data_IF_376582261743
#
_entry.id   IF_376582261743
#
_cell.length_a   1.000
_cell.length_b   1.000
_cell.length_c   1.000
_cell.angle_alpha   90.00
_cell.angle_beta   90.00
_cell.angle_gamma   90.00
#
_symmetry.space_group_name_H-M   'P 1'
#
loop_
_entity.id
_entity.type
_entity.pdbx_description
1 polymer ?
#
# COMPACT_ATOMS: atom_id res chain seq x y z
N UNK A 1 13.42 0.78 -26.44
CA UNK A 1 13.55 1.18 -24.58
C UNK A 1 12.51 -0.15 -24.74
N UNK A 2 12.91 -0.60 -23.31
CA UNK A 2 11.68 -1.54 -22.69
C UNK A 2 10.82 -1.13 -22.19
N UNK A 3 9.48 -1.44 -22.22
CA UNK A 3 8.14 -1.60 -21.78
C UNK A 3 8.60 -1.30 -20.47
N UNK A 4 8.15 -0.53 -19.32
CA UNK A 4 7.84 0.33 -18.49
C UNK A 4 7.25 -0.73 -17.58
N UNK A 5 7.29 -1.19 -16.32
CA UNK A 5 6.58 -2.50 -15.33
C UNK A 5 6.15 -1.62 -14.42
N UNK A 6 5.02 -1.80 -13.79
CA UNK A 6 4.51 -1.68 -12.69
C UNK A 6 3.85 -3.29 -11.91
N UNK A 7 4.99 -2.47 -10.80
CA UNK A 7 4.82 -4.05 -9.72
C UNK A 7 3.90 -3.78 -8.63
N UNK A 8 2.88 -4.66 -8.75
CA UNK A 8 1.89 -4.21 -7.52
C UNK A 8 1.79 -4.52 -6.17
N UNK A 9 2.11 -5.05 -5.30
CA UNK A 9 1.86 -6.07 -3.79
C UNK A 9 0.88 -5.74 -2.82
N UNK A 10 -0.19 -6.62 -2.78
CA UNK A 10 -1.19 -6.39 -1.69
C UNK A 10 -1.29 -6.22 -0.52
N UNK A 11 -2.09 -6.11 -0.09
CA UNK A 11 -2.34 -5.44 1.73
C UNK A 11 -2.58 -7.50 2.44
N UNK A 12 -2.85 -7.31 3.63
CA UNK A 12 -3.83 -8.76 4.46
C UNK A 12 -5.11 -9.34 3.88
N UNK A 13 -5.15 -9.72 4.46
CA UNK A 13 -6.30 -11.02 3.97
C UNK A 13 -6.22 -11.84 2.67
N UNK A 14 -6.93 -12.82 2.67
CA UNK A 14 -7.31 -13.69 2.20
C UNK A 14 -7.91 -13.05 0.14
N UNK A 15 -6.95 -13.64 -0.50
CA UNK A 15 -7.08 -12.31 -2.20
C UNK A 15 -7.95 -13.87 -2.70
N UNK A 16 -8.87 -13.61 -4.16
CA UNK A 16 -8.65 -14.11 -5.17
C UNK A 16 -7.57 -14.33 -6.03
N UNK A 17 -7.65 -15.75 -7.09
CA UNK A 17 -6.58 -15.92 -7.37
C UNK A 17 -5.48 -14.73 -8.44
N UNK A 18 -4.55 -15.07 -8.43
CA UNK A 18 -3.22 -14.15 -8.46
C UNK A 18 -3.76 -13.33 -10.32
N UNK A 19 -4.48 -14.33 -11.19
CA UNK A 19 -4.62 -14.11 -11.94
C UNK A 19 -5.77 -12.71 -11.91
N UNK A 20 -6.74 -12.98 -11.25
CA UNK A 20 -8.12 -12.16 -11.14
C UNK A 20 -7.46 -10.84 -10.23
N UNK A 21 -6.89 -10.91 -9.05
CA UNK A 21 -6.70 -9.83 -8.88
C UNK A 21 -5.62 -8.80 -9.65
N UNK A 22 -4.71 -9.53 -10.14
CA UNK A 22 -3.99 -8.72 -10.94
C UNK A 22 -4.65 -7.90 -12.18
N UNK A 23 -5.72 -8.30 -12.67
CA UNK A 23 -6.16 -8.03 -13.34
C UNK A 23 -7.28 -6.76 -13.20
N UNK A 24 -7.82 -7.00 -11.65
CA UNK A 24 -8.79 -5.94 -11.03
C UNK A 24 -7.57 -4.58 -10.71
N UNK A 25 -6.13 -5.39 -10.61
CA UNK A 25 -5.37 -3.83 -10.18
C UNK A 25 -5.25 -3.19 -11.48
N UNK A 26 -4.81 -4.12 -12.61
CA UNK A 26 -5.02 -3.24 -13.71
C UNK A 26 -5.75 -2.21 -14.12
N UNK A 27 -7.04 -3.10 -14.20
CA UNK A 27 -8.03 -2.13 -14.80
C UNK A 27 -8.31 -1.15 -13.86
N UNK A 28 -8.14 -0.96 -12.58
CA UNK A 28 -8.15 0.27 -11.46
C UNK A 28 -7.00 1.22 -12.02
N UNK A 29 -5.94 0.92 -12.80
CA UNK A 29 -5.03 1.64 -12.93
C UNK A 29 -4.81 2.93 -14.37
N UNK A 30 -5.72 1.69 -15.34
CA UNK A 30 -6.21 2.03 -16.35
C UNK A 30 -7.52 2.62 -16.78
N UNK A 31 -8.65 2.52 -15.78
CA UNK A 31 -9.81 3.33 -15.41
C UNK A 31 -8.99 4.70 -14.81
N UNK A 32 -7.85 5.07 -14.03
CA UNK A 32 -7.58 6.21 -13.48
C UNK A 32 -6.87 6.87 -14.79
N UNK A 33 -5.82 6.61 -15.02
CA UNK A 33 -5.44 7.37 -16.53
C UNK A 33 -6.38 7.44 -17.23
N UNK A 34 -7.52 6.35 -18.37
CA UNK A 34 -8.32 7.02 -19.24
C UNK A 34 -9.35 8.44 -18.09
N UNK A 35 -9.42 8.27 -16.65
CA UNK A 35 -11.02 9.03 -16.73
C UNK A 35 -9.87 10.22 -16.31
N UNK A 36 -8.59 10.26 -15.63
CA UNK A 36 -8.50 11.73 -14.98
C UNK A 36 -6.85 12.51 -16.43
N UNK A 37 -6.27 11.69 -16.92
CA UNK A 37 -5.02 12.02 -17.86
C UNK A 37 -5.62 11.67 -19.23
N UNK A 38 -7.03 10.96 -20.03
CA UNK A 38 -7.32 10.46 -21.34
C UNK A 38 -6.31 9.66 -22.02
N UNK A 39 -5.39 9.21 -21.20
CA UNK A 39 -4.88 7.99 -21.94
C UNK A 39 -5.82 6.66 -22.15
N UNK A 40 -6.23 5.99 -23.09
CA UNK A 40 -7.20 5.34 -23.12
C UNK A 40 -6.76 3.81 -23.93
N UNK A 41 -5.20 3.62 -23.88
CA UNK A 41 -4.76 2.74 -24.34
C UNK A 41 -2.91 2.81 -23.63
N UNK A 42 -3.01 2.53 -22.36
CA UNK A 42 -1.45 2.65 -21.56
C UNK A 42 -0.44 1.52 -21.95
N UNK A 43 0.57 1.80 -22.42
CA UNK A 43 1.30 0.61 -22.65
C UNK A 43 2.68 0.66 -21.23
N UNK A 44 2.19 -0.40 -20.41
CA UNK A 44 3.16 -1.20 -19.33
C UNK A 44 3.04 -2.61 -19.23
N UNK A 45 3.64 -2.60 -18.64
CA UNK A 45 3.92 -4.52 -18.01
C UNK A 45 3.09 -4.33 -16.63
N UNK A 46 2.50 -4.94 -16.10
CA UNK A 46 1.29 -5.76 -14.71
C UNK A 46 2.48 -6.49 -13.71
N UNK A 47 3.06 -6.86 -13.10
CA UNK A 47 3.07 -7.91 -12.60
C UNK A 47 2.75 -7.99 -10.82
N UNK A 48 2.02 -8.83 -10.51
CA UNK A 48 1.25 -8.91 -8.96
C UNK A 48 2.40 -9.78 -7.96
N UNK A 49 2.45 -9.28 -6.95
CA UNK A 49 3.31 -9.64 -6.05
C UNK A 49 2.13 -10.87 -5.45
N UNK A 50 1.78 -12.27 -5.44
CA UNK A 50 0.80 -12.83 -4.74
C UNK A 50 1.36 -13.48 -3.91
N UNK A 51 1.25 -12.96 -2.18
CA UNK A 51 1.73 -14.05 -1.05
C UNK A 51 0.53 -14.34 -0.27
N UNK A 52 -0.50 -14.05 -0.40
CA UNK A 52 -2.17 -14.25 0.18
C UNK A 52 -1.58 -15.77 0.11
N UNK A 53 -1.51 -16.70 -0.61
CA UNK A 53 -0.96 -18.08 -0.77
C UNK A 53 -0.49 -18.83 0.22
N UNK A 54 0.36 -18.59 1.18
CA UNK A 54 1.64 -18.82 1.73
C UNK A 54 0.82 -18.52 3.38
N UNK A 55 -0.09 -17.96 3.67
CA UNK A 55 -0.86 -17.99 4.21
C UNK A 55 -2.64 -18.31 4.75
N UNK A 56 -3.00 -18.24 3.29
CA UNK A 56 -4.24 -19.30 2.64
C UNK A 56 -3.86 -20.18 2.28
N UNK A 57 -4.72 -21.47 2.34
CA UNK A 57 -4.80 -22.78 1.42
C UNK A 57 -5.40 -22.68 0.63
N UNK A 58 -6.67 -22.09 0.39
CA UNK A 58 -7.57 -21.62 -0.72
C UNK A 58 -7.88 -20.23 -1.03
N UNK A 59 -7.56 -20.30 -1.88
CA UNK A 59 -8.11 -18.61 -2.45
C UNK A 59 -9.31 -18.76 -2.29
N UNK A 60 -10.11 -17.22 -1.97
CA UNK A 60 -10.89 -16.82 -2.20
C UNK A 60 -12.08 -17.01 -3.23
N UNK A 61 -12.83 -17.19 -3.33
CA UNK A 61 -13.78 -17.03 -4.45
C UNK A 61 -14.31 -15.70 -4.92
N UNK A 62 -14.36 -15.82 -6.29
CA UNK A 62 -14.87 -14.85 -7.15
C UNK A 62 -15.62 -14.10 -7.41
N UNK A 63 -16.73 -15.05 -7.15
CA UNK A 63 -17.72 -15.14 -6.89
C UNK A 63 -18.77 -14.00 -6.39
N UNK A 64 -19.59 -12.87 -6.67
CA UNK A 64 -19.94 -12.14 -6.05
C UNK A 64 -20.53 -12.14 -4.77
N UNK A 65 -21.27 -13.65 -5.16
CA UNK A 65 -22.36 -13.84 -3.67
C UNK A 65 -21.48 -14.44 -2.45
N UNK A 66 -20.23 -14.60 -2.50
CA UNK A 66 -19.29 -14.93 -1.58
C UNK A 66 -18.88 -13.89 -0.66
N UNK A 67 -18.47 -12.74 -2.23
CA UNK A 67 -17.79 -11.23 -1.72
C UNK A 67 -18.90 -10.41 -0.70
N UNK A 68 -19.99 -10.65 -0.39
CA UNK A 68 -20.91 -9.74 -0.14
C UNK A 68 -20.85 -10.31 1.61
N UNK A 69 -20.56 -11.56 1.57
CA UNK A 69 -20.36 -11.97 2.98
C UNK A 69 -19.68 -12.05 4.13
N UNK A 70 -18.00 -11.65 3.23
CA UNK A 70 -16.94 -11.37 3.78
C UNK A 70 -16.50 -9.98 3.62
N UNK A 71 -16.35 -9.42 4.66
CA UNK A 71 -15.60 -8.10 5.57
C UNK A 71 -14.69 -7.51 3.86
N UNK A 72 -14.86 -6.03 3.48
CA UNK A 72 -14.33 -5.03 2.58
C UNK A 72 -13.58 -5.19 1.82
N UNK A 73 -12.32 -5.97 2.31
CA UNK A 73 -11.26 -6.02 1.33
C UNK A 73 -11.06 -7.19 -0.20
N UNK A 74 -11.99 -8.13 -0.68
CA UNK A 74 -12.62 -8.81 -1.20
C UNK A 74 -13.19 -8.83 -2.47
N UNK A 75 -13.74 -8.12 -2.32
CA UNK A 75 -15.16 -7.46 -3.15
C UNK A 75 -14.86 -7.47 -4.77
N UNK A 76 -15.20 -7.71 -5.92
CA UNK A 76 -15.09 -7.75 -6.61
C UNK A 76 -14.64 -6.17 -7.36
N UNK A 77 -13.75 -5.87 -8.29
CA UNK A 77 -13.45 -4.53 -8.88
C UNK A 77 -14.94 -3.85 -9.40
N UNK A 78 -15.06 -2.65 -8.97
CA UNK A 78 -16.20 -2.08 -9.45
C UNK A 78 -15.72 -0.33 -10.03
N UNK A 79 -15.75 -0.26 -11.00
CA UNK A 79 -15.51 1.12 -11.58
C UNK A 79 -16.49 2.10 -10.81
N UNK A 80 -15.53 3.46 -10.97
CA UNK A 80 -15.86 4.38 -10.10
C UNK A 80 -17.01 4.96 -11.16
N UNK A 81 -18.21 5.31 -11.05
CA UNK A 81 -19.37 6.27 -10.67
C UNK A 81 -19.06 7.90 -11.14
N UNK A 82 -19.54 7.93 -12.60
CA UNK A 82 -19.09 9.38 -13.66
C UNK A 82 -19.50 10.64 -12.30
N UNK A 83 -18.62 11.04 -12.07
CA UNK A 83 -18.36 12.15 -11.61
C UNK A 83 -17.53 11.95 -10.03
N UNK A 84 -17.30 11.02 -9.72
CA UNK A 84 -16.88 10.44 -8.14
C UNK A 84 -15.66 10.70 -8.01
N UNK A 85 -14.50 10.35 -8.82
CA UNK A 85 -13.53 10.98 -9.41
C UNK A 85 -12.97 12.43 -8.14
N UNK A 86 -12.42 12.57 -7.52
CA UNK A 86 -11.86 13.98 -7.03
C UNK A 86 -10.74 14.25 -6.31
N UNK A 87 -10.20 14.79 -6.92
CA UNK A 87 -8.57 15.66 -6.14
C UNK A 87 -8.73 16.13 -4.62
N UNK A 88 -7.65 15.99 -4.63
CA UNK A 88 -7.35 16.48 -3.27
C UNK A 88 -8.26 17.00 -2.44
N UNK A 89 -8.77 16.50 -1.21
CA UNK A 89 -9.74 17.68 0.11
C UNK A 89 -8.61 18.24 1.11
N UNK A 90 -8.06 19.57 1.05
CA UNK A 90 -7.91 20.31 1.96
C UNK A 90 -8.74 20.07 3.30
N UNK A 91 -8.05 19.35 4.79
CA UNK A 91 -7.95 18.82 5.84
C UNK A 91 -8.40 19.13 7.14
N UNK A 92 -8.82 19.69 8.11
CA UNK A 92 -8.76 20.05 9.73
C UNK A 92 -8.45 19.10 10.14
N UNK A 93 -7.44 17.60 10.62
CA UNK A 93 -7.36 16.85 11.57
C UNK A 93 -6.00 16.74 11.90
N UNK A 94 -4.91 17.36 11.77
CA UNK A 94 -3.61 16.98 11.24
C UNK A 94 -3.55 17.54 13.12
N UNK A 95 -4.11 17.69 13.82
CA UNK A 95 -3.90 17.90 15.20
C UNK A 95 -4.02 16.74 16.35
N UNK A 96 -4.69 15.49 15.92
CA UNK A 96 -5.21 14.54 16.49
C UNK A 96 -4.06 13.37 17.14
N UNK A 97 -2.83 13.33 16.28
CA UNK A 97 -2.07 12.23 15.91
C UNK A 97 -0.71 12.62 16.37
N UNK A 98 -0.32 13.66 17.33
CA UNK A 98 0.78 13.78 17.93
C UNK A 98 1.19 13.09 19.06
N UNK A 99 0.62 11.42 19.44
CA UNK A 99 1.30 10.99 20.36
C UNK A 99 1.75 9.97 20.19
N UNK A 100 2.17 9.09 21.12
CA UNK A 100 3.37 8.31 20.89
C UNK A 100 2.35 7.18 21.42
N UNK A 101 2.02 5.60 20.55
CA UNK A 101 1.18 4.67 20.69
C UNK A 101 1.76 3.82 20.89
N UNK A 102 1.56 3.16 21.90
CA UNK A 102 2.43 1.31 22.14
C UNK A 102 0.98 0.46 21.89
N UNK A 103 1.20 -0.63 21.32
CA UNK A 103 -0.40 -1.18 20.92
C UNK A 103 -0.57 -2.64 21.77
N UNK A 104 -0.50 -2.06 23.26
CA UNK A 104 -1.56 -2.19 24.15
C UNK A 104 -2.93 -2.64 23.89
N UNK A 105 -3.70 -3.36 24.46
CA UNK A 105 -5.10 -3.29 23.79
C UNK A 105 -5.96 -2.60 24.47
N UNK A 106 -5.45 -1.12 25.91
CA UNK A 106 -5.84 0.13 26.22
C UNK A 106 -5.47 1.02 24.78
N UNK A 107 -4.42 0.85 24.13
CA UNK A 107 -4.62 1.53 23.16
C UNK A 107 -5.61 1.50 21.64
N UNK A 108 -5.21 0.07 21.39
CA UNK A 108 -6.36 0.11 20.32
C UNK A 108 -8.00 0.56 20.52
N UNK A 109 -8.52 0.84 22.08
CA UNK A 109 -9.89 0.88 22.84
C UNK A 109 -9.43 2.87 23.19
N UNK A 110 -7.90 3.34 23.10
CA UNK A 110 -8.45 5.01 22.52
C UNK A 110 -7.96 5.37 21.09
N UNK A 111 -7.57 4.33 20.52
CA UNK A 111 -7.34 4.51 18.98
C UNK A 111 -9.36 4.31 18.10
N UNK A 112 -9.91 3.06 18.92
CA UNK A 112 -11.50 3.55 19.11
C UNK A 112 -11.99 5.02 19.45
N UNK A 113 -12.09 5.19 20.33
CA UNK A 113 -12.46 6.18 21.02
C UNK A 113 -12.46 7.61 20.18
N UNK A 114 -10.87 7.56 19.84
CA UNK A 114 -10.57 9.17 18.88
C UNK A 114 -10.94 9.03 17.53
N UNK A 115 -11.13 8.09 17.00
CA UNK A 115 -11.44 7.87 15.89
C UNK A 115 -13.22 7.85 15.16
N UNK A 116 -13.83 7.30 16.21
CA UNK A 116 -14.97 7.52 16.48
C UNK A 116 -15.43 5.93 15.03
N UNK A 117 -14.56 5.03 15.44
CA UNK A 117 -14.23 4.02 14.26
C UNK A 117 -15.63 3.50 14.46
N UNK A 118 -16.32 2.61 13.51
CA UNK A 118 -17.07 1.63 13.58
C UNK A 118 -16.75 0.02 13.62
N UNK A 119 -17.77 -0.32 14.24
CA UNK A 119 -17.53 -2.04 14.16
C UNK A 119 -16.51 -2.42 12.82
N UNK A 120 -16.48 -2.18 11.97
CA UNK A 120 -15.99 -2.93 10.27
C UNK A 120 -14.41 -2.25 10.47
N UNK A 121 -13.94 -1.03 10.84
CA UNK A 121 -12.92 -0.64 10.83
C UNK A 121 -12.03 -1.33 12.24
N UNK A 122 -13.02 -1.55 13.39
CA UNK A 122 -12.22 -2.34 14.49
C UNK A 122 -11.82 -3.52 13.82
N UNK A 123 -12.98 -4.02 13.59
CA UNK A 123 -12.53 -5.78 13.06
C UNK A 123 -11.47 -5.71 11.54
N UNK A 124 -11.14 -5.07 11.24
CA UNK A 124 -9.91 -4.74 10.10
C UNK A 124 -8.76 -4.10 11.05
N UNK A 125 -8.92 -3.65 11.92
CA UNK A 125 -7.56 -3.12 12.86
C UNK A 125 -6.96 -4.46 13.66
N UNK A 126 -8.06 -4.96 14.05
CA UNK A 126 -7.85 -6.45 14.37
C UNK A 126 -6.67 -7.28 14.16
N UNK A 127 -7.72 -7.23 12.80
CA UNK A 127 -6.73 -8.46 12.12
C UNK A 127 -5.24 -8.27 11.06
N UNK A 128 -5.22 -6.59 10.78
CA UNK A 128 -3.87 -6.25 10.97
C UNK A 128 -3.10 -6.26 11.93
N UNK A 129 -3.45 -5.69 13.08
CA UNK A 129 -2.57 -6.12 14.30
C UNK A 129 -1.86 -7.54 14.60
N UNK A 130 -3.27 -8.90 14.03
CA UNK A 130 -2.52 -9.78 13.98
C UNK A 130 -1.90 -10.57 13.09
N UNK A 131 -2.11 -10.12 11.97
CA UNK A 131 -0.80 -10.38 10.55
C UNK A 131 0.33 -9.91 10.92
N UNK A 132 0.52 -8.44 11.43
CA UNK A 132 1.34 -7.64 11.59
C UNK A 132 2.26 -8.39 12.74
N UNK A 133 1.49 -9.44 14.39
CA UNK A 133 2.67 -9.73 15.13
C UNK A 133 2.46 -11.03 14.57
N UNK A 134 2.18 -11.34 13.24
CA UNK A 134 2.48 -13.15 12.63
C UNK A 134 3.91 -12.76 11.63
N UNK A 135 3.48 -11.37 11.52
CA UNK A 135 5.13 -10.90 10.50
C UNK A 135 6.53 -10.55 11.54
N UNK A 136 5.85 -10.51 12.44
CA UNK A 136 7.24 -9.90 12.98
C UNK A 136 7.69 -11.17 14.16
N UNK A 137 6.78 -11.55 14.63
CA UNK A 137 7.10 -13.08 15.18
C UNK A 137 7.39 -14.66 14.67
N UNK A 138 6.86 -14.78 13.39
CA UNK A 138 7.20 -15.69 12.44
C UNK A 138 8.27 -15.42 11.63
N UNK A 139 9.50 -15.84 11.56
CA UNK A 139 10.65 -15.47 11.17
C UNK A 139 10.56 -16.28 9.64
N UNK A 140 10.57 -17.48 9.48
CA UNK A 140 10.63 -18.42 8.21
C UNK A 140 8.80 -17.80 7.50
N UNK A 141 7.88 -17.73 7.80
CA UNK A 141 6.83 -16.68 7.44
C UNK A 141 7.48 -15.07 6.65
N UNK A 142 7.98 -14.49 7.37
CA UNK A 142 8.14 -12.92 6.81
C UNK A 142 9.26 -13.40 5.95
N UNK A 143 10.34 -14.73 5.80
CA UNK A 143 11.21 -14.35 4.86
C UNK A 143 10.85 -14.74 3.71
N UNK A 144 9.80 -16.00 3.82
CA UNK A 144 8.84 -16.37 3.01
C UNK A 144 8.29 -15.18 1.77
N UNK A 145 6.99 -14.03 2.61
CA UNK A 145 6.60 -13.34 2.24
C UNK A 145 7.66 -12.39 1.59
N UNK A 146 8.56 -11.84 2.28
CA UNK A 146 10.06 -11.02 1.40
C UNK A 146 10.28 -11.68 0.32
N UNK A 147 10.75 -13.02 0.26
CA UNK A 147 11.39 -13.90 -0.93
C UNK A 147 10.55 -13.59 -1.93
N UNK A 148 9.48 -13.46 -2.07
CA UNK A 148 8.16 -13.64 -2.82
C UNK A 148 8.34 -12.43 -3.70
N UNK A 149 8.76 -11.41 -3.22
CA UNK A 149 8.55 -9.83 -3.98
C UNK A 149 10.06 -10.02 -4.38
N UNK A 150 10.78 -10.18 -3.16
CA UNK A 150 12.63 -10.07 -3.83
C UNK A 150 12.67 -10.99 -5.55
N UNK A 151 12.19 -12.15 -5.48
CA UNK A 151 12.67 -12.81 -6.68
C UNK A 151 11.70 -12.18 -8.27
N UNK A 152 10.35 -11.51 -7.43
CA UNK A 152 9.79 -10.81 -8.61
C UNK A 152 10.13 -9.45 -8.67
N UNK A 153 11.21 -8.71 -7.98
CA UNK A 153 12.23 -7.85 -8.52
C UNK A 153 13.28 -8.02 -9.28
N UNK A 154 14.09 -9.10 -8.31
CA UNK A 154 15.45 -9.37 -9.29
C UNK A 154 15.18 -10.23 -10.57
N UNK A 155 13.96 -10.80 -10.90
CA UNK A 155 14.06 -10.94 -12.31
C UNK A 155 13.18 -10.28 -13.30
N UNK A 156 13.48 -9.16 -12.74
CA UNK A 156 12.90 -7.79 -13.61
C UNK A 156 14.34 -6.88 -13.12
N UNK A 157 15.37 -6.91 -13.16
CA UNK A 157 16.29 -6.24 -12.79
C UNK A 157 16.65 -5.20 -14.33
N UNK A 158 16.75 -4.03 -14.46
CA UNK A 158 17.58 -3.55 -15.67
C UNK A 158 16.46 -3.11 -16.57
N UNK A 159 14.98 -3.47 -15.77
CA UNK A 159 13.97 -2.58 -16.36
C UNK A 159 13.52 -1.40 -15.30
N UNK A 160 12.81 -0.54 -16.00
CA UNK A 160 12.20 0.83 -15.28
C UNK A 160 10.91 0.37 -14.91
N UNK A 161 11.20 -0.02 -13.20
CA UNK A 161 10.11 -0.08 -12.60
C UNK A 161 9.36 0.76 -11.04
N UNK A 162 8.28 0.49 -11.60
CA UNK A 162 7.44 1.27 -10.08
C UNK A 162 7.19 0.03 -9.44
N UNK A 163 7.25 -0.02 -8.19
CA UNK A 163 6.93 -0.43 -7.34
C UNK A 163 5.69 0.11 -6.38
N UNK A 164 4.23 -0.23 -6.61
CA UNK A 164 3.58 -0.13 -5.61
C UNK A 164 2.63 -0.71 -5.02
N UNK A 165 2.94 -0.47 -3.40
CA UNK A 165 2.73 -1.40 -2.43
C UNK A 165 1.51 -0.48 -1.43
N UNK A 166 0.49 -1.73 -1.22
CA UNK A 166 -0.82 -1.40 -0.40
C UNK A 166 -0.63 -2.09 0.95
N UNK A 167 -1.24 -1.47 1.83
CA UNK A 167 -1.55 -1.92 3.53
C UNK A 167 0.00 -2.46 4.09
N UNK A 168 -0.17 -3.75 4.71
CA UNK A 168 0.67 -4.93 4.81
C UNK A 168 1.87 -4.59 3.91
N UNK A 169 2.01 -5.00 2.66
CA UNK A 169 2.69 -4.93 1.41
C UNK A 169 3.31 -3.90 1.57
N UNK A 170 3.37 -3.07 2.00
CA UNK A 170 4.30 -1.41 2.20
C UNK A 170 4.92 -1.93 3.19
N UNK A 171 5.12 -2.53 4.67
CA UNK A 171 6.13 -2.77 5.28
C UNK A 171 7.01 -3.86 4.50
N UNK A 172 6.61 -5.25 4.03
CA UNK A 172 7.46 -6.12 3.14
C UNK A 172 8.00 -5.31 1.82
N UNK A 173 7.35 -4.54 1.39
CA UNK A 173 8.26 -3.83 0.41
C UNK A 173 9.42 -2.88 0.54
N UNK A 174 9.33 -2.15 1.71
CA UNK A 174 10.41 -1.80 2.62
C UNK A 174 11.08 -2.06 2.67
N UNK A 175 11.00 -3.51 3.48
CA UNK A 175 11.86 -4.32 3.98
C UNK A 175 12.68 -4.75 2.98
N UNK A 176 12.32 -5.14 1.85
CA UNK A 176 13.00 -6.08 0.78
C UNK A 176 13.59 -5.16 0.28
N UNK A 177 13.29 -3.62 -0.14
CA UNK A 177 14.33 -2.69 -0.88
C UNK A 177 15.09 -2.46 0.33
N UNK A 178 14.97 -2.43 1.35
CA UNK A 178 16.17 -1.93 2.32
C UNK A 178 17.20 -3.23 2.14
N UNK A 179 16.96 -4.63 2.26
CA UNK A 179 17.65 -6.06 2.16
C UNK A 179 18.67 -5.83 0.88
N UNK A 180 17.66 -5.56 -0.54
CA UNK A 180 18.05 -5.11 -1.43
C UNK A 180 19.68 -4.20 -1.60
N UNK A 181 19.25 -3.42 -0.93
CA UNK A 181 19.93 -1.86 -0.99
C UNK A 181 21.23 -2.56 -0.25
N UNK A 182 21.03 -3.65 0.35
CA UNK A 182 22.51 -4.07 1.28
C UNK A 182 22.99 -4.87 0.52
N UNK A 183 22.50 -6.04 -0.20
CA UNK A 183 22.93 -7.18 -0.67
C UNK A 183 23.52 -7.55 -1.43
N UNK A 184 22.60 -6.55 -2.72
CA UNK A 184 22.37 -6.19 -4.44
C UNK A 184 22.89 -4.93 -4.69
N UNK A 185 24.19 -3.96 -4.36
CA UNK A 185 23.68 -2.49 -4.65
C UNK A 185 23.50 -1.92 -5.96
N UNK A 186 23.59 -2.90 -6.92
CA UNK A 186 23.58 -2.38 -8.70
C UNK A 186 22.06 -2.76 -8.82
N UNK A 187 20.93 -3.18 -7.43
CA UNK A 187 19.81 -3.44 -8.06
C UNK A 187 18.77 -1.88 -7.65
N UNK A 188 18.13 -1.55 -8.76
CA UNK A 188 17.49 -0.36 -8.98
C UNK A 188 16.35 -0.25 -9.32
N UNK A 189 15.11 0.51 -8.11
CA UNK A 189 13.60 0.94 -9.03
C UNK A 189 13.47 2.73 -9.53
N UNK A 190 13.26 2.68 -10.14
CA UNK A 190 12.12 4.20 -10.61
C UNK A 190 11.75 4.68 -9.23
N UNK A 191 10.64 4.03 -9.15
CA UNK A 191 9.61 4.74 -8.04
C UNK A 191 9.30 3.54 -6.94
N UNK A 192 9.37 4.06 -5.82
CA UNK A 192 8.17 3.57 -5.04
C UNK A 192 6.77 3.95 -4.08
N UNK A 193 6.03 3.43 -4.52
CA UNK A 193 4.64 3.69 -3.69
C UNK A 193 3.98 3.20 -3.08
N UNK A 194 3.74 3.93 -1.95
CA UNK A 194 2.89 3.52 -1.24
C UNK A 194 1.66 3.96 -0.99
N UNK A 195 0.52 3.18 -0.92
CA UNK A 195 -0.37 3.14 -0.60
C UNK A 195 -1.61 2.85 0.35
N UNK A 196 -2.41 3.37 1.29
CA UNK A 196 -2.93 3.19 2.61
C UNK A 196 -1.76 2.46 3.46
N UNK A 197 -0.95 2.85 3.88
CA UNK A 197 0.39 2.58 4.51
C UNK A 197 0.32 2.34 5.79
N UNK A 198 0.69 1.57 6.79
CA UNK A 198 1.19 1.35 8.37
C UNK A 198 2.27 1.78 8.64
N UNK A 199 3.13 2.11 7.62
CA UNK A 199 4.62 2.21 7.75
C UNK A 199 4.77 3.63 8.53
N UNK A 200 3.92 4.37 9.31
CA UNK A 200 3.96 5.61 9.66
C UNK A 200 3.73 5.20 11.63
N UNK A 201 2.78 3.59 11.62
CA UNK A 201 2.69 3.28 13.33
C UNK A 201 3.83 3.21 13.83
N UNK A 202 3.59 3.83 15.25
CA UNK A 202 4.78 3.59 15.83
C UNK A 202 5.77 2.69 16.35
N UNK A 203 4.87 1.62 16.47
CA UNK A 203 5.32 -0.01 16.30
C UNK A 203 6.09 -0.59 15.09
N UNK A 204 5.30 -0.13 13.53
CA UNK A 204 5.85 -0.57 12.74
C UNK A 204 7.55 0.14 12.49
N UNK A 205 7.52 1.38 12.63
CA UNK A 205 8.60 2.02 12.57
C UNK A 205 9.82 1.71 13.73
N UNK A 206 9.37 1.51 14.99
CA UNK A 206 10.14 0.35 16.11
C UNK A 206 10.69 -0.63 15.51
N UNK A 207 10.12 -1.30 15.01
CA UNK A 207 10.40 -3.38 14.60
C UNK A 207 11.90 -2.48 13.41
N UNK A 208 10.92 -1.67 12.45
CA UNK A 208 12.18 -1.14 11.61
C UNK A 208 13.22 -0.84 12.22
N UNK A 209 13.55 0.37 12.74
CA UNK A 209 14.99 0.67 13.76
C UNK A 209 15.33 -0.67 14.15
N UNK A 210 14.56 -1.59 15.03
CA UNK A 210 15.55 -2.67 15.61
C UNK A 210 15.81 -3.81 14.51
N UNK A 211 15.76 -3.49 13.42
CA UNK A 211 15.89 -5.01 12.09
C UNK A 211 16.68 -3.82 11.57
N UNK A 212 16.94 -2.49 11.34
CA UNK A 212 17.85 -2.19 9.95
C UNK A 212 18.73 -1.30 10.67
N UNK A 213 19.05 -1.03 11.29
CA UNK A 213 19.78 0.68 12.52
C UNK A 213 20.24 -0.25 13.00
N UNK A 214 22.34 0.26 13.26
CA UNK A 214 22.93 -0.12 14.03
C UNK A 214 22.49 0.46 15.76
N UNK A 215 22.67 -0.25 16.31
CA UNK A 215 22.86 0.12 18.27
C UNK A 215 24.04 0.77 18.00
N UNK A 216 24.00 2.30 18.51
CA UNK A 216 24.80 3.53 18.73
C UNK A 216 24.94 4.42 17.93
N UNK A 217 24.26 4.46 16.26
CA UNK A 217 23.69 5.32 15.10
C UNK A 217 23.33 6.39 16.15
N UNK A 218 23.88 7.55 16.48
CA UNK A 218 22.95 8.71 17.10
C UNK A 218 21.97 9.35 15.97
N UNK A 219 22.25 8.76 14.93
CA UNK A 219 21.14 9.36 13.82
C UNK A 219 20.11 8.18 13.50
N UNK A 220 19.63 7.57 14.68
CA UNK A 220 18.60 6.38 14.30
C UNK A 220 17.48 6.85 13.60
N UNK A 221 17.48 7.13 12.56
CA UNK A 221 15.98 7.19 11.22
C UNK A 221 16.41 6.36 10.67
N UNK A 222 15.24 5.43 9.96
CA UNK A 222 14.43 4.87 9.30
C UNK A 222 15.35 6.08 7.66
N UNK A 223 15.24 5.58 7.08
CA UNK A 223 15.51 6.14 5.41
C UNK A 223 15.01 5.38 4.39
N UNK A 224 14.82 6.44 3.22
CA UNK A 224 14.27 6.02 1.98
C UNK A 224 15.31 4.87 1.59
N UNK A 225 14.85 3.50 0.97
CA UNK A 225 15.86 2.35 0.70
C UNK A 225 16.79 2.40 -0.44
N UNK A 226 18.03 2.42 -0.46
CA UNK A 226 19.11 3.34 -1.16
C UNK A 226 18.73 2.47 -2.75
N UNK A 227 17.74 1.67 -3.33
CA UNK A 227 17.77 1.03 -4.13
C UNK A 227 16.37 2.02 -5.02
N UNK A 228 15.77 2.91 -4.30
CA UNK A 228 14.88 3.84 -4.98
C UNK A 228 15.27 5.12 -5.27
N UNK A 229 15.71 5.43 -7.06
CA UNK A 229 16.16 6.38 -7.51
C UNK A 229 15.50 7.65 -7.77
N UNK A 230 14.56 7.81 -7.82
CA UNK A 230 14.08 9.21 -8.36
C UNK A 230 12.67 9.29 -7.34
N UNK A 231 11.61 8.16 -6.69
CA UNK A 231 11.08 8.82 -6.35
C UNK A 231 10.06 7.91 -4.69
N UNK A 232 10.02 8.41 -4.12
CA UNK A 232 9.02 7.39 -2.83
C UNK A 232 7.86 8.45 -2.90
N UNK A 233 6.79 8.02 -3.04
CA UNK A 233 5.33 9.01 -2.97
C UNK A 233 4.28 8.06 -1.90
N UNK A 234 4.26 8.79 -1.03
CA UNK A 234 3.08 7.99 -0.11
C UNK A 234 1.88 8.74 -0.31
N UNK A 235 0.56 7.91 -0.98
CA UNK A 235 -0.48 8.27 -1.20
C UNK A 235 -1.58 7.62 -0.12
N UNK A 236 -1.91 8.79 0.89
CA UNK A 236 -2.97 8.73 2.21
C UNK A 236 -4.61 9.18 2.30
N UNK A 237 -5.14 9.24 1.95
CA UNK A 237 -6.17 9.17 2.90
C UNK A 237 -7.12 9.38 3.94
N UNK A 238 -7.19 10.32 4.71
CA UNK A 238 -7.42 10.81 6.22
C UNK A 238 -8.49 9.83 6.74
N UNK A 239 -9.15 9.36 6.23
CA UNK A 239 -10.53 8.59 6.61
C UNK A 239 -10.34 7.27 6.11
N UNK A 240 -8.87 6.97 5.73
CA UNK A 240 -8.48 5.22 5.54
C UNK A 240 -7.85 5.09 7.45
N UNK A 241 -8.39 4.18 7.66
CA UNK A 241 -8.46 3.55 8.84
C UNK A 241 -6.93 2.65 9.80
N UNK A 242 -6.03 2.39 8.26
CA UNK A 242 -4.97 2.15 8.24
C UNK A 242 -4.09 2.59 8.28
N UNK A 243 -3.80 3.91 7.23
CA UNK A 243 -2.82 4.99 6.97
C UNK A 243 -2.93 5.98 7.94
N UNK A 244 -2.92 5.74 9.63
CA UNK A 244 -3.02 6.58 11.06
C UNK A 244 -1.76 7.50 10.70
N UNK A 245 -0.86 7.41 10.30
CA UNK A 245 0.51 8.48 9.99
C UNK A 245 0.21 8.52 8.46
N UNK A 246 -0.41 9.68 8.15
CA UNK A 246 -0.96 9.53 6.60
C UNK A 246 0.44 10.65 6.25
N UNK A 247 1.68 11.16 7.09
CA UNK A 247 3.03 11.66 7.24
C UNK A 247 4.44 11.28 7.45
N UNK A 248 4.46 10.20 5.73
CA UNK A 248 5.83 9.60 6.55
C UNK A 248 6.91 10.11 6.31
N UNK A 249 6.70 11.29 5.24
CA UNK A 249 7.86 12.24 5.40
C UNK A 249 8.66 12.36 6.27
N UNK A 250 8.14 12.80 7.34
CA UNK A 250 8.91 13.19 8.46
C UNK A 250 9.35 12.57 9.41
N UNK A 251 8.86 11.12 9.37
CA UNK A 251 9.54 10.04 9.66
C UNK A 251 10.78 9.13 9.28
N UNK A 252 11.13 9.42 7.44
CA UNK A 252 11.92 8.53 7.16
C UNK A 252 13.00 9.95 6.45
N UNK A 253 14.12 10.05 6.40
CA UNK A 253 14.97 10.62 6.22
C UNK A 253 15.51 10.26 4.49
N UNK A 254 15.85 10.98 3.69
CA UNK A 254 16.61 10.80 2.39
C UNK A 254 17.63 9.82 2.37
N UNK A 255 17.81 8.82 1.22
CA UNK A 255 18.50 7.75 0.75
C UNK A 255 19.99 9.05 0.57
N UNK A 256 21.25 8.10 0.45
CA UNK A 256 21.99 8.60 -0.16
C UNK A 256 22.43 9.41 -1.50
N UNK A 257 21.03 9.31 -2.18
CA UNK A 257 21.02 9.63 -3.74
C UNK A 257 19.75 10.98 -3.72
N UNK A 258 19.43 11.53 -2.45
CA UNK A 258 18.91 12.31 -1.96
C UNK A 258 17.45 12.49 -1.94
N UNK A 259 16.66 10.86 -2.36
CA UNK A 259 15.54 10.91 -2.51
C UNK A 259 14.91 10.53 -1.06
N UNK A 260 13.86 11.46 -1.22
CA UNK A 260 12.91 11.38 0.49
C UNK A 260 11.15 10.97 0.09
N UNK A 261 10.93 10.30 0.92
CA UNK A 261 9.45 9.84 0.83
C UNK A 261 8.34 11.83 1.00
N UNK A 262 7.78 11.46 -0.02
CA UNK A 262 6.67 13.01 -0.63
C UNK A 262 5.23 12.22 0.41
N UNK A 263 4.77 13.13 0.87
CA UNK A 263 3.46 12.66 1.20
C UNK A 263 2.25 13.43 -0.03
N UNK A 264 1.28 12.49 -0.43
CA UNK A 264 -0.13 13.24 -1.08
C UNK A 264 -1.01 12.58 -0.59
N UNK A 265 -1.73 13.47 -0.13
CA UNK A 265 -3.48 13.15 0.55
C UNK A 265 -4.22 13.14 -1.00
N UNK A 266 -4.98 11.97 -0.79
CA UNK A 266 -5.96 11.78 -1.49
C UNK A 266 -7.27 11.35 -0.99
N UNK A 267 -8.44 11.47 -2.07
CA UNK A 267 -9.62 11.02 -1.58
C UNK A 267 -9.74 9.64 -2.33
N UNK A 268 -9.92 8.70 -1.72
CA UNK A 268 -10.04 7.25 -1.43
C UNK A 268 -11.83 7.07 -1.83
N UNK A 269 -12.66 7.36 -2.80
CA UNK A 269 -13.74 7.22 -2.78
C UNK A 269 -14.39 6.20 -3.11
N UNK A 270 -13.54 4.69 -3.01
CA UNK A 270 -13.87 3.95 -3.50
C UNK A 270 -15.28 2.78 -3.12
N UNK A 271 -16.03 2.38 -3.75
CA UNK A 271 -17.76 2.04 -3.13
C UNK A 271 -18.03 0.81 -3.23
N UNK A 272 -18.41 0.16 -2.44
CA UNK A 272 -18.59 -1.20 -2.02
C UNK A 272 -20.70 -1.12 -2.39
N UNK A 273 -21.19 -2.15 -3.33
CA UNK A 273 -22.19 -1.93 -3.30
C UNK A 273 -23.06 -2.86 -2.10
N UNK A 274 -23.67 -2.94 -1.57
CA UNK A 274 -24.57 -4.00 -0.13
C UNK A 274 -25.44 -4.85 -0.69
N UNK A 275 -25.21 -5.78 -0.45
CA UNK A 275 -26.08 -7.08 -1.08
C UNK A 275 -27.85 -6.41 -0.34
N UNK A 276 -28.59 -6.13 -1.12
CA UNK A 276 -30.14 -6.13 -1.16
C UNK A 276 -30.30 -4.93 -0.59
N UNK A 277 -29.86 -3.56 -0.92
CA UNK A 277 -29.63 -2.28 -0.95
C UNK A 277 -29.08 -1.75 -2.10
N UNK A 278 -29.99 -0.39 -2.57
CA UNK A 278 -29.42 0.25 -3.23
C UNK A 278 -28.27 1.13 -3.21
N UNK A 279 -27.65 1.54 -2.03
CA UNK A 279 -27.10 2.17 -1.05
C UNK A 279 -25.37 1.47 -1.62
N UNK A 280 -24.69 2.43 -1.25
CA UNK A 280 -23.22 2.07 -1.78
C UNK A 280 -22.48 2.48 -0.15
N UNK A 281 -21.21 1.49 0.36
CA UNK A 281 -20.59 2.19 1.37
C UNK A 281 -18.84 2.71 0.40
N UNK A 282 -18.40 3.19 1.51
CA UNK A 282 -17.13 3.54 1.26
C UNK A 282 -15.92 2.80 1.55
N UNK A 283 -15.37 2.56 0.94
CA UNK A 283 -13.80 1.78 1.51
C UNK A 283 -12.83 2.39 1.10
N UNK A 284 -12.16 3.36 2.14
CA UNK A 284 -11.48 4.32 1.87
C UNK A 284 -9.87 3.49 2.21
N UNK A 285 -9.81 2.54 2.62
CA UNK A 285 -8.72 1.77 2.43
C UNK A 285 -8.50 0.47 0.89
N UNK A 286 -9.66 1.00 0.40
CA UNK A 286 -9.43 0.01 -0.91
C UNK A 286 -8.33 0.09 -1.98
N UNK A 287 -7.59 -0.53 -2.17
CA UNK A 287 -6.11 -0.23 -3.44
C UNK A 287 -6.71 0.24 -4.34
N UNK A 288 -8.30 -0.33 -4.93
CA UNK A 288 -8.73 0.44 -6.36
C UNK A 288 -8.72 1.46 -6.37
N UNK A 289 -9.11 1.75 -5.39
CA UNK A 289 -9.49 3.52 -5.10
C UNK A 289 -8.46 4.33 -4.87
N UNK A 290 -7.26 3.63 -4.27
CA UNK A 290 -5.85 4.52 -4.41
C UNK A 290 -5.51 4.65 -5.93
N UNK A 291 -5.43 3.74 -6.85
CA UNK A 291 -4.59 3.58 -8.19
C UNK A 291 -5.65 4.38 -8.92
N UNK A 292 -6.71 5.00 -8.62
CA UNK A 292 -7.88 5.66 -9.52
C UNK A 292 -7.35 6.97 -9.10
N UNK A 293 -6.97 7.37 -8.17
CA UNK A 293 -6.85 8.95 -8.17
C UNK A 293 -6.46 9.74 -8.57
N UNK A 294 -6.89 10.69 -9.14
CA UNK A 294 -5.93 11.85 -9.73
C UNK A 294 -4.84 11.86 -10.03
N UNK A 295 -4.36 12.33 -8.41
CA UNK A 295 -2.59 11.97 -8.28
C UNK A 295 -1.84 10.86 -8.77
N UNK A 296 -2.25 10.34 -7.94
CA UNK A 296 -2.09 8.96 -8.80
C UNK A 296 -1.74 8.36 -10.40
N UNK A 297 -2.85 8.72 -11.16
CA UNK A 297 -2.80 8.62 -12.02
C UNK A 297 -2.00 9.71 -12.87
N UNK A 298 -2.20 10.90 -12.24
CA UNK A 298 -0.60 11.35 -12.78
C UNK A 298 0.54 11.21 -12.90
N UNK A 299 0.66 10.54 -11.72
CA UNK A 299 2.27 10.06 -11.44
C UNK A 299 2.34 8.96 -12.19
N UNK A 300 1.63 8.05 -12.80
CA UNK A 300 1.93 6.85 -13.49
C UNK A 300 2.03 7.35 -15.16
N UNK A 301 1.22 8.23 -15.46
CA UNK A 301 1.09 9.27 -16.78
C UNK A 301 2.76 9.24 -16.43
N UNK A 302 3.42 10.29 -15.84
CA UNK A 302 4.69 10.32 -16.20
C UNK A 302 5.84 9.64 -16.02
N UNK A 303 5.59 8.88 -15.24
CA UNK A 303 6.48 7.17 -15.43
C UNK A 303 6.32 6.79 -16.58
N UNK A 304 4.86 6.75 -17.00
CA UNK A 304 4.96 5.93 -18.18
C UNK A 304 5.61 6.87 -19.51
N UNK A 305 5.51 7.88 -19.69
CA UNK A 305 6.14 8.90 -20.92
C UNK A 305 7.67 8.95 -20.31
N UNK A 306 8.16 8.75 -19.27
CA UNK A 306 9.38 9.47 -19.23
C UNK A 306 9.82 10.74 -18.80
N UNK A 307 8.96 11.56 -18.36
CA UNK A 307 9.04 12.78 -18.29
C UNK A 307 8.59 13.22 -16.64
#
# INVERSE_FOLDING_TARGET
MSIPLIVGIHGLANKPEESILSKWWRLSIEEGLQKNENVSDPDFDFHMVYWANQLYKNHMHHDEDFYFDQHFNNEPYVEAVAGTLKSKRDGFLDSIFAGAFDLSGETLDLMKEKLGLDSLADAFLGKLLKDLHLYYQDEEKRNGLRSTLKEKLLANQGRKIMLVAHSMGTIIAYDVLTLLGQSNPDFEIDHFITIGSPLGIPHVKGKIIEEFTHRGDKNDRVRTPTVVKNRWVNFADRKDPVALDVHLRDDFGKNRDGVKCEDDLVHNDYRIKKRGKAEYDRNHHKSYGYCRTPEFSNLVRKFLSGS
#
